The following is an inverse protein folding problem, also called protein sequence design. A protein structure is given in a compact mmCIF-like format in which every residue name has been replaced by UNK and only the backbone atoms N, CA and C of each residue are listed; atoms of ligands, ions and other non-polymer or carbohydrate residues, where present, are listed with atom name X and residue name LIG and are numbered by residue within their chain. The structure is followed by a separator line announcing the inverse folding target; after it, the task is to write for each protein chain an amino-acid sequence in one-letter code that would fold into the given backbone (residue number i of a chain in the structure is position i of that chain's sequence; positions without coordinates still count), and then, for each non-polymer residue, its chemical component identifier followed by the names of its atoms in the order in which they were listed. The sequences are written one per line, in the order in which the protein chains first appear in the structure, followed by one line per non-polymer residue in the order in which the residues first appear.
data_IF_680055316351
#
_entry.id   IF_680055316351
#
_cell.length_a   1.000
_cell.length_b   1.000
_cell.length_c   1.000
_cell.angle_alpha   90.00
_cell.angle_beta   90.00
_cell.angle_gamma   90.00
#
_symmetry.space_group_name_H-M   'P 1'
#
loop_
_entity.id
_entity.type
_entity.pdbx_description
1 polymer ?
#
# COMPACT_ATOMS: atom_id res chain seq x y z
N UNK A 1 13.42 13.61 11.13
CA UNK A 1 12.99 13.01 9.85
C UNK A 1 11.96 14.31 9.11
N UNK A 2 12.38 14.29 7.92
CA UNK A 2 11.70 15.22 7.21
C UNK A 2 10.06 15.21 7.31
N UNK A 3 9.05 16.19 8.09
CA UNK A 3 7.95 15.89 8.31
C UNK A 3 7.31 15.85 6.72
N UNK A 4 7.25 15.84 5.51
CA UNK A 4 6.56 16.05 4.65
C UNK A 4 4.79 15.68 4.87
N UNK A 5 3.93 16.94 5.00
CA UNK A 5 3.03 16.73 5.29
C UNK A 5 1.92 16.17 4.36
N UNK A 6 0.90 15.81 4.84
CA UNK A 6 0.62 15.10 3.37
C UNK A 6 -0.44 16.08 3.40
N UNK A 7 -0.97 16.45 2.02
CA UNK A 7 -2.42 17.19 1.19
C UNK A 7 -2.96 16.16 1.00
N UNK A 8 -2.99 15.55 0.03
CA UNK A 8 -4.13 14.98 -0.72
C UNK A 8 -2.79 13.98 -2.29
N UNK A 9 -3.78 13.43 -2.42
CA UNK A 9 -3.29 12.73 -3.28
C UNK A 9 -3.72 13.57 -4.79
N UNK A 10 -2.62 13.37 -5.62
CA UNK A 10 -2.83 14.12 -6.87
C UNK A 10 -3.74 13.17 -7.78
N UNK A 11 -4.18 13.73 -8.72
CA UNK A 11 -4.91 13.19 -10.02
C UNK A 11 -4.11 12.19 -10.64
N UNK A 12 -2.26 12.37 -10.50
CA UNK A 12 -1.94 11.43 -11.44
C UNK A 12 -1.65 10.16 -10.43
N UNK A 13 -1.85 10.24 -9.56
CA UNK A 13 -2.06 8.96 -8.30
C UNK A 13 -3.59 8.30 -8.97
N UNK A 14 -4.74 8.88 -9.11
CA UNK A 14 -5.40 8.01 -9.38
C UNK A 14 -5.53 7.44 -11.65
N UNK A 15 -5.07 7.93 -12.42
CA UNK A 15 -4.43 7.95 -13.38
C UNK A 15 -3.34 6.77 -13.44
N UNK A 16 -2.39 6.62 -12.49
CA UNK A 16 -1.90 5.32 -12.46
C UNK A 16 -2.37 4.09 -12.10
N UNK A 17 -3.03 4.41 -11.14
CA UNK A 17 -3.77 3.18 -10.91
C UNK A 17 -4.52 2.77 -11.85
N UNK A 18 -5.32 3.55 -12.66
CA UNK A 18 -5.85 3.18 -13.74
C UNK A 18 -5.23 2.27 -14.86
N UNK A 19 -4.29 2.84 -15.30
CA UNK A 19 -3.32 2.50 -15.82
C UNK A 19 -2.66 1.30 -15.29
N UNK A 20 -2.52 0.82 -14.19
CA UNK A 20 -1.85 -0.17 -13.40
C UNK A 20 -2.63 -1.48 -13.65
N UNK A 21 -3.97 -0.77 -13.22
CA UNK A 21 -5.29 -1.88 -13.49
C UNK A 21 -5.21 -2.51 -15.32
N UNK A 22 -5.01 -1.59 -16.07
CA UNK A 22 -5.41 -1.94 -17.69
C UNK A 22 -4.33 -2.85 -17.65
N UNK A 23 -2.77 -2.47 -17.69
CA UNK A 23 -1.55 -3.47 -17.73
C UNK A 23 -0.92 -3.96 -16.75
N UNK A 24 -1.69 -4.85 -16.27
CA UNK A 24 -1.62 -5.81 -15.30
C UNK A 24 -0.42 -7.10 -15.36
N UNK A 25 0.94 -6.23 -15.65
CA UNK A 25 1.91 -7.06 -16.23
C UNK A 25 3.44 -6.38 -15.21
N UNK A 26 4.12 -7.22 -14.83
CA UNK A 26 5.23 -7.13 -14.52
C UNK A 26 6.48 -6.37 -14.83
N UNK A 27 6.22 -6.25 -16.42
CA UNK A 27 7.14 -5.68 -17.72
C UNK A 27 6.63 -3.93 -16.93
N UNK A 28 5.50 -4.32 -17.53
CA UNK A 28 4.70 -2.22 -17.46
C UNK A 28 5.01 -1.69 -15.94
N UNK A 29 4.65 -2.51 -14.98
CA UNK A 29 5.14 -2.14 -13.80
C UNK A 29 6.72 -1.34 -13.64
N UNK A 30 7.48 -2.85 -13.95
CA UNK A 30 8.93 -2.10 -14.02
C UNK A 30 9.48 -0.73 -14.81
N UNK A 31 8.65 -0.47 -15.79
CA UNK A 31 8.82 0.41 -16.65
C UNK A 31 8.23 1.64 -16.36
N UNK A 32 6.95 1.88 -15.34
CA UNK A 32 6.14 2.55 -14.59
C UNK A 32 7.00 2.87 -13.09
N UNK A 33 7.65 2.07 -12.59
CA UNK A 33 8.11 2.25 -11.16
C UNK A 33 8.55 3.52 -10.90
N UNK A 34 8.82 4.73 -11.45
CA UNK A 34 9.32 5.81 -10.93
C UNK A 34 7.87 6.50 -10.89
N UNK A 35 6.74 6.28 -11.91
CA UNK A 35 5.62 6.92 -11.35
C UNK A 35 4.87 6.16 -9.70
N UNK A 36 4.96 5.13 -10.09
CA UNK A 36 4.58 4.40 -9.14
C UNK A 36 4.87 4.98 -7.71
N UNK A 37 6.38 4.82 -7.76
CA UNK A 37 6.85 5.60 -6.27
C UNK A 37 6.80 7.39 -6.15
N UNK A 38 6.79 7.82 -7.05
CA UNK A 38 6.07 9.46 -6.97
C UNK A 38 4.68 9.24 -6.64
N UNK A 39 4.33 9.29 -7.52
CA UNK A 39 2.64 9.54 -7.28
C UNK A 39 1.58 8.56 -6.18
N UNK A 40 1.96 7.46 -5.81
CA UNK A 40 1.51 6.73 -4.59
C UNK A 40 2.04 6.35 -3.56
N UNK A 41 3.30 5.65 -4.19
CA UNK A 41 4.31 5.81 -2.75
C UNK A 41 4.51 6.78 -1.49
N UNK A 42 4.97 7.73 -2.08
CA UNK A 42 5.46 8.91 -1.27
C UNK A 42 4.50 9.37 -0.66
N UNK A 43 3.15 9.65 -1.44
CA UNK A 43 2.21 10.48 -0.40
C UNK A 43 1.43 9.21 0.42
N UNK A 44 1.52 7.91 0.17
CA UNK A 44 0.77 7.15 1.07
C UNK A 44 1.87 7.05 2.25
N UNK A 45 3.20 6.88 2.02
CA UNK A 45 4.17 7.27 3.11
C UNK A 45 3.87 8.29 3.93
N UNK A 46 3.15 9.71 3.11
CA UNK A 46 3.27 10.73 4.36
C UNK A 46 2.30 10.64 4.96
N UNK A 47 0.87 10.41 4.18
CA UNK A 47 -0.46 9.89 4.80
C UNK A 47 -0.11 9.31 6.35
N UNK A 48 0.61 8.26 6.43
CA UNK A 48 0.71 6.74 7.14
C UNK A 48 1.52 7.72 8.61
N UNK A 49 2.33 8.47 7.82
CA UNK A 49 3.55 9.28 8.99
C UNK A 49 2.71 10.63 9.69
N UNK A 50 1.89 11.11 8.85
CA UNK A 50 0.66 11.80 9.46
C UNK A 50 -0.40 11.06 10.62
N UNK A 51 -0.73 10.02 10.46
CA UNK A 51 -1.75 9.26 11.03
C UNK A 51 -0.75 8.48 12.21
N UNK A 52 -0.04 8.41 12.28
CA UNK A 52 1.10 7.70 13.31
C UNK A 52 0.92 8.01 14.67
N UNK A 53 1.34 9.52 15.26
CA UNK A 53 1.00 10.12 16.17
C UNK A 53 -0.15 9.72 16.78
N UNK A 54 -1.67 9.97 15.77
CA UNK A 54 -3.06 9.63 16.47
C UNK A 54 -2.99 8.36 16.91
N UNK A 55 -2.57 7.76 15.82
CA UNK A 55 -2.87 5.69 16.20
C UNK A 55 -1.46 5.74 17.44
N UNK A 56 -1.20 5.79 17.65
CA UNK A 56 -0.03 5.47 18.74
C UNK A 56 -0.55 6.10 19.80
N UNK A 57 -1.51 7.06 19.74
CA UNK A 57 -1.99 7.39 21.11
C UNK A 57 -3.50 6.81 21.91
N UNK A 58 -3.99 6.26 20.90
CA UNK A 58 -4.91 5.29 20.89
C UNK A 58 -4.13 3.51 21.22
N UNK A 59 -3.17 2.87 20.84
CA UNK A 59 -2.48 2.33 21.40
C UNK A 59 -1.22 1.88 20.96
N UNK A 60 -0.14 2.29 21.85
CA UNK A 60 1.72 2.27 21.76
C UNK A 60 2.04 1.14 21.11
N UNK A 61 1.25 -0.06 21.23
CA UNK A 61 1.65 -1.47 20.75
C UNK A 61 1.33 -1.56 18.88
N UNK A 62 0.84 -0.63 17.94
CA UNK A 62 0.21 -0.59 17.04
C UNK A 62 1.61 -0.40 16.05
N UNK A 63 1.97 -1.21 14.99
CA UNK A 63 2.79 -0.61 14.11
C UNK A 63 2.24 0.62 13.30
N UNK A 64 3.11 1.55 12.71
CA UNK A 64 3.17 3.41 12.27
C UNK A 64 3.83 3.02 11.34
N UNK A 65 4.92 2.42 11.13
CA UNK A 65 5.83 2.70 10.55
C UNK A 65 5.90 2.51 8.86
N UNK A 66 6.02 3.50 8.10
CA UNK A 66 5.69 4.25 6.60
C UNK A 66 5.93 3.24 5.76
N UNK A 67 6.31 2.14 6.09
CA UNK A 67 7.08 0.86 5.42
C UNK A 67 5.69 -0.26 3.97
N UNK A 68 6.74 -0.86 3.04
CA UNK A 68 5.58 -1.52 2.82
C UNK A 68 5.71 -3.14 3.67
N UNK A 69 4.91 -4.36 3.18
CA UNK A 69 5.05 -5.04 4.30
C UNK A 69 4.45 -4.95 5.64
N UNK A 70 4.47 -3.73 5.94
CA UNK A 70 4.16 -3.12 7.66
C UNK A 70 2.61 -2.29 7.39
N UNK A 71 2.62 -1.58 7.45
CA UNK A 71 1.20 -0.43 7.18
C UNK A 71 1.07 -0.22 5.98
N UNK A 72 2.08 -0.33 4.43
CA UNK A 72 1.59 -0.18 3.29
C UNK A 72 1.75 -1.87 2.88
N UNK A 73 0.52 -1.86 1.76
CA UNK A 73 0.67 -3.26 1.30
C UNK A 73 1.77 -3.31 0.09
N UNK A 74 2.17 -4.74 -0.10
CA UNK A 74 3.00 -4.71 -1.64
C UNK A 74 2.07 -5.08 -2.75
N UNK A 75 2.70 -4.11 -3.49
CA UNK A 75 1.72 -3.90 -4.83
C UNK A 75 2.23 -5.46 -5.91
N UNK A 76 3.10 -6.44 -5.28
CA UNK A 76 2.98 -7.64 -6.23
C UNK A 76 2.14 -8.52 -5.10
N UNK A 77 1.54 -9.12 -5.11
CA UNK A 77 1.27 -10.53 -4.00
C UNK A 77 0.59 -11.79 -5.05
N UNK A 78 1.83 -12.66 -5.13
CA UNK A 78 1.11 -13.40 -5.60
C UNK A 78 0.62 -14.55 -5.09
N UNK A 79 -0.46 -15.00 -5.95
CA UNK A 79 -1.23 -16.26 -5.24
C UNK A 79 -0.85 -17.34 -4.14
N UNK A 80 0.65 -17.37 -4.10
CA UNK A 80 1.54 -18.80 -3.04
C UNK A 80 1.11 -17.70 -1.60
N UNK A 81 1.96 -16.56 -1.81
CA UNK A 81 1.68 -15.65 -0.81
C UNK A 81 0.09 -15.58 0.32
N UNK A 82 -0.65 -15.70 -0.91
CA UNK A 82 -2.38 -15.20 -0.32
C UNK A 82 -2.82 -16.46 0.08
N UNK A 83 -2.02 -17.71 0.04
CA UNK A 83 -2.43 -19.41 0.47
C UNK A 83 -3.45 -19.41 1.70
N UNK A 84 -2.74 -18.65 2.54
CA UNK A 84 -2.94 -19.05 4.11
C UNK A 84 -3.95 -18.04 4.17
N UNK A 85 -4.28 -16.66 3.60
CA UNK A 85 -5.06 -16.31 3.57
C UNK A 85 -6.69 -16.88 2.99
N UNK A 86 -6.31 -17.51 1.82
CA UNK A 86 -7.24 -18.39 1.07
C UNK A 86 -7.83 -19.61 1.78
N UNK A 87 -6.85 -19.98 2.67
CA UNK A 87 -7.31 -21.51 3.45
C UNK A 87 -8.02 -20.95 4.62
N UNK A 88 -7.83 -19.72 5.35
CA UNK A 88 -8.68 -19.26 6.43
C UNK A 88 -10.42 -18.95 5.51
N UNK A 89 -10.34 -18.48 4.39
CA UNK A 89 -11.99 -18.22 3.68
C UNK A 89 -12.33 -19.62 3.33
N UNK A 90 -11.69 -20.62 2.60
CA UNK A 90 -12.07 -21.94 2.49
C UNK A 90 -12.88 -22.73 3.92
N UNK A 91 -12.10 -22.29 4.77
CA UNK A 91 -12.39 -23.21 6.22
C UNK A 91 -13.88 -22.90 7.08
N UNK A 92 -13.78 -21.33 6.48
CA UNK A 92 -15.65 -20.78 7.09
C UNK A 92 -16.20 -20.83 6.31
N UNK A 93 -16.10 -20.74 4.97
CA UNK A 93 -17.36 -21.90 3.64
C UNK A 93 -17.68 -22.93 3.57
N UNK A 94 -16.98 -24.21 4.65
CA UNK A 94 -17.13 -24.75 4.90
C UNK A 94 -18.08 -25.20 5.83
N UNK A 95 -18.37 -24.65 7.17
CA UNK A 95 -18.74 -24.17 8.26
C UNK A 95 -20.82 -24.32 7.56
#
# INVERSE_FOLDING_TARGET
MPNSSFHSFSQKTIEFLIDLKANNTKSWFEDHKHAYTEYVMKPTQSLVSELSDFILAIDPYLETSPAVGKTISRIYQGFDQLKDLYHYLYKIKSM
#
